data_IF_331936584447
#
_entry.id   IF_331936584447
#
_cell.length_a   1.000
_cell.length_b   1.000
_cell.length_c   1.000
_cell.angle_alpha   90.00
_cell.angle_beta   90.00
_cell.angle_gamma   90.00
#
_symmetry.space_group_name_H-M   'P 1'
#
loop_
_entity.id
_entity.type
_entity.pdbx_description
1 polymer ?
#
# COMPACT_ATOMS: atom_id res chain seq x y z
N UNK A 1 54.45 43.97 35.59
CA UNK A 1 53.50 43.88 34.36
C UNK A 1 53.63 43.27 33.44
N UNK A 2 54.85 42.35 33.05
CA UNK A 2 55.00 40.47 32.42
C UNK A 2 54.08 40.14 32.66
N UNK A 3 54.01 39.35 34.10
CA UNK A 3 53.90 37.99 34.73
C UNK A 3 52.51 38.19 34.19
N UNK A 4 51.28 39.21 34.82
CA UNK A 4 50.13 39.11 34.78
C UNK A 4 49.87 38.88 33.23
N UNK A 5 50.41 39.74 32.11
CA UNK A 5 50.01 38.91 30.61
C UNK A 5 49.86 37.98 30.20
N UNK A 6 51.39 37.53 30.64
CA UNK A 6 51.42 35.99 30.45
C UNK A 6 50.49 34.44 30.95
N UNK A 7 49.69 34.70 31.83
CA UNK A 7 48.70 34.49 33.13
C UNK A 7 47.96 34.56 32.31
N UNK A 8 47.33 35.86 31.71
CA UNK A 8 45.83 35.91 31.16
C UNK A 8 45.68 35.38 29.88
N UNK A 9 46.86 35.36 29.09
CA UNK A 9 47.03 35.07 27.65
C UNK A 9 47.37 33.15 27.69
N UNK A 10 47.28 32.72 28.85
CA UNK A 10 47.44 31.38 29.65
C UNK A 10 45.81 30.94 29.31
N UNK A 11 45.34 31.03 30.30
CA UNK A 11 43.43 31.31 30.53
C UNK A 11 42.97 31.51 29.11
N UNK A 12 43.30 32.65 28.52
CA UNK A 12 42.52 33.06 26.87
C UNK A 12 42.58 31.83 26.38
N UNK A 13 43.89 31.52 26.23
CA UNK A 13 43.83 30.03 24.70
C UNK A 13 43.81 28.87 25.42
N UNK A 14 43.27 28.45 27.22
CA UNK A 14 42.73 27.15 27.76
C UNK A 14 41.27 27.54 27.40
N UNK A 15 40.74 28.54 27.77
CA UNK A 15 39.14 28.85 27.09
C UNK A 15 39.17 28.81 25.65
N UNK A 16 40.01 28.79 24.51
CA UNK A 16 39.56 29.10 23.49
C UNK A 16 39.82 27.43 23.10
N UNK A 17 40.63 26.87 23.22
CA UNK A 17 40.59 24.97 23.15
C UNK A 17 39.94 24.51 23.86
N UNK A 18 39.07 24.95 24.93
CA UNK A 18 38.30 24.06 25.91
C UNK A 18 36.62 24.60 24.81
N UNK A 19 36.35 25.68 24.59
CA UNK A 19 35.65 26.05 23.47
C UNK A 19 35.44 25.21 22.13
N UNK A 20 36.59 25.06 21.83
CA UNK A 20 36.60 24.31 20.31
C UNK A 20 36.70 23.10 20.45
N UNK A 21 37.05 22.26 21.94
CA UNK A 21 36.73 21.07 22.06
C UNK A 21 34.93 21.02 22.08
N UNK A 22 34.15 21.65 22.62
CA UNK A 22 32.63 21.73 23.37
C UNK A 22 31.82 21.71 21.80
N UNK A 23 32.46 23.11 20.98
CA UNK A 23 32.13 22.92 19.77
C UNK A 23 32.29 22.26 18.48
N UNK A 24 33.11 20.73 18.75
CA UNK A 24 33.66 19.45 18.00
C UNK A 24 32.12 18.49 18.24
N UNK A 25 32.57 18.49 19.95
CA UNK A 25 31.62 17.80 20.95
C UNK A 25 30.09 17.87 20.10
N UNK A 26 29.78 19.30 20.18
CA UNK A 26 28.38 19.80 20.09
C UNK A 26 28.00 19.86 18.56
N UNK A 27 28.89 19.63 17.32
CA UNK A 27 28.70 19.87 16.45
C UNK A 27 27.38 19.66 15.68
N UNK A 28 27.05 18.85 15.66
CA UNK A 28 25.73 17.98 15.09
C UNK A 28 24.07 19.23 15.59
N UNK A 29 24.05 19.21 17.12
CA UNK A 29 23.63 20.14 17.32
C UNK A 29 23.90 21.47 17.03
N UNK A 30 24.70 22.34 16.96
CA UNK A 30 25.06 23.43 16.10
C UNK A 30 24.35 23.53 15.27
N UNK A 31 24.81 22.59 14.36
CA UNK A 31 24.30 22.43 12.73
C UNK A 31 22.63 22.50 12.72
N UNK A 32 21.99 21.58 13.28
CA UNK A 32 20.90 21.30 13.81
C UNK A 32 19.82 22.91 14.03
N UNK A 33 20.41 23.29 14.89
CA UNK A 33 20.07 24.52 15.39
C UNK A 33 20.16 25.84 14.05
N UNK A 34 21.28 26.28 13.61
CA UNK A 34 21.25 27.16 12.14
C UNK A 34 20.06 26.46 11.30
N UNK A 35 20.04 25.22 11.45
CA UNK A 35 19.19 24.27 9.98
C UNK A 35 17.85 25.13 10.51
N UNK A 36 17.26 24.49 11.59
CA UNK A 36 16.20 25.00 11.91
C UNK A 36 15.69 26.32 12.13
N UNK A 37 16.69 27.50 12.27
CA UNK A 37 16.23 28.67 12.55
C UNK A 37 16.41 29.42 10.89
N UNK A 38 16.95 28.75 9.72
CA UNK A 38 16.95 28.77 8.63
C UNK A 38 15.83 28.46 7.98
N UNK A 39 15.44 27.33 8.31
CA UNK A 39 13.96 26.53 7.86
C UNK A 39 12.56 27.68 8.04
N UNK A 40 11.65 28.01 7.03
CA UNK A 40 10.37 28.30 7.18
C UNK A 40 9.71 27.00 6.49
N UNK A 41 9.15 26.46 6.94
CA UNK A 41 7.47 25.72 6.31
C UNK A 41 7.07 26.15 5.82
N UNK A 42 6.46 25.76 4.49
CA UNK A 42 5.28 26.52 3.82
C UNK A 42 4.32 25.84 4.49
N UNK A 43 3.03 26.48 4.15
CA UNK A 43 1.91 26.09 5.10
C UNK A 43 1.32 24.72 4.62
N UNK A 44 1.54 24.02 3.85
CA UNK A 44 1.48 22.29 3.17
C UNK A 44 2.32 21.98 4.01
N UNK A 45 3.60 21.60 4.15
CA UNK A 45 4.48 21.04 4.87
C UNK A 45 4.00 21.23 6.51
N UNK A 46 3.44 22.54 6.96
CA UNK A 46 3.10 22.64 8.72
C UNK A 46 2.14 22.09 8.59
N UNK A 47 1.14 21.98 7.49
CA UNK A 47 -0.69 21.14 7.35
C UNK A 47 0.29 19.10 7.82
N UNK A 48 1.20 19.06 6.77
CA UNK A 48 1.36 17.74 7.01
C UNK A 48 2.02 17.29 8.01
N UNK A 49 2.76 18.03 8.54
CA UNK A 49 3.59 17.96 10.02
C UNK A 49 1.98 17.62 11.43
N UNK A 50 1.38 18.57 11.09
CA UNK A 50 0.38 18.99 12.10
C UNK A 50 -0.69 17.23 11.80
N UNK A 51 -1.15 17.20 10.96
CA UNK A 51 -1.93 16.00 10.44
C UNK A 51 -1.29 14.46 10.74
N UNK A 52 0.14 14.37 11.05
CA UNK A 52 1.21 13.21 10.96
C UNK A 52 0.93 13.21 12.70
N UNK A 53 0.27 14.14 13.43
CA UNK A 53 0.63 14.34 14.99
C UNK A 53 2.39 14.29 15.60
N UNK A 54 2.85 14.94 14.74
CA UNK A 54 4.19 15.04 15.28
C UNK A 54 4.10 15.45 16.37
N UNK A 55 5.21 15.78 17.22
CA UNK A 55 5.63 16.43 18.44
C UNK A 55 6.56 17.40 18.03
N UNK A 56 6.63 18.20 19.10
CA UNK A 56 7.53 19.48 19.11
C UNK A 56 9.12 18.96 18.49
N UNK A 57 9.64 17.65 19.36
CA UNK A 57 10.43 17.29 18.58
C UNK A 57 10.82 16.88 17.37
N UNK A 58 9.52 15.98 17.44
CA UNK A 58 8.90 15.25 15.36
C UNK A 58 9.07 16.51 14.48
N UNK A 59 8.66 17.79 14.61
CA UNK A 59 8.05 18.84 14.14
C UNK A 59 9.83 19.39 13.72
N UNK A 60 10.84 19.51 14.98
CA UNK A 60 11.67 20.15 14.95
C UNK A 60 12.89 18.94 13.96
N UNK A 61 12.85 18.15 13.94
CA UNK A 61 13.81 16.99 13.41
C UNK A 61 13.62 17.34 11.84
N UNK A 62 11.93 16.95 11.56
CA UNK A 62 11.08 17.39 10.28
C UNK A 62 12.01 18.44 9.64
N UNK A 63 12.13 19.73 10.46
CA UNK A 63 12.23 21.07 9.72
C UNK A 63 13.65 21.39 9.65
N UNK A 64 14.74 21.02 10.57
CA UNK A 64 16.64 20.65 10.11
C UNK A 64 16.59 19.79 9.18
N UNK A 65 16.04 18.62 8.63
CA UNK A 65 15.82 17.77 7.37
C UNK A 65 15.50 19.29 6.28
N UNK A 66 14.81 20.39 6.42
CA UNK A 66 14.55 20.99 5.30
C UNK A 66 13.50 20.18 4.15
N UNK A 67 12.31 19.36 4.84
CA UNK A 67 11.43 18.99 3.65
C UNK A 67 10.77 19.58 2.74
N UNK A 68 10.76 19.01 1.63
CA UNK A 68 10.16 19.55 0.36
C UNK A 68 9.54 18.64 -0.49
N UNK A 69 7.99 19.18 -0.87
CA UNK A 69 7.10 18.64 -1.69
C UNK A 69 8.04 18.69 -3.11
N UNK A 70 7.63 17.72 -4.08
CA UNK A 70 8.63 17.85 -4.89
C UNK A 70 7.56 17.30 -6.34
N UNK A 71 7.29 17.74 -7.99
CA UNK A 71 7.22 17.15 -8.48
C UNK A 71 7.54 15.97 -8.79
N UNK A 72 7.21 14.96 -10.09
CA UNK A 72 7.42 13.81 -10.32
C UNK A 72 8.61 14.11 -10.79
N UNK A 73 9.24 14.84 -11.44
CA UNK A 73 10.33 15.25 -12.40
C UNK A 73 11.84 15.41 -11.45
N UNK A 74 10.95 16.57 -10.54
CA UNK A 74 11.82 17.38 -9.54
C UNK A 74 12.17 16.12 -8.19
N UNK A 75 11.56 15.04 -8.31
CA UNK A 75 11.65 13.86 -7.25
C UNK A 75 12.65 13.10 -7.66
N UNK A 76 12.72 12.71 -8.99
CA UNK A 76 13.28 11.36 -9.78
C UNK A 76 14.78 12.45 -9.72
N UNK A 77 14.82 13.74 -9.81
CA UNK A 77 16.21 13.96 -9.78
C UNK A 77 17.06 14.11 -8.68
N UNK A 78 16.51 13.84 -7.73
CA UNK A 78 16.91 13.37 -5.70
C UNK A 78 16.62 12.37 -5.44
N UNK A 79 15.85 12.20 -5.54
CA UNK A 79 15.41 10.55 -4.96
C UNK A 79 15.74 9.39 -5.90
N UNK A 80 16.98 8.41 -5.82
CA UNK A 80 17.20 7.57 -7.11
C UNK A 80 16.41 5.92 -6.44
N UNK A 81 15.74 5.62 -7.79
CA UNK A 81 15.78 4.57 -7.16
C UNK A 81 16.51 3.59 -7.09
N UNK A 82 16.47 2.23 -6.62
CA UNK A 82 17.59 0.93 -6.89
C UNK A 82 16.48 0.23 -7.64
N UNK A 83 15.61 -0.28 -7.91
CA UNK A 83 14.87 -1.16 -8.82
C UNK A 83 13.78 -0.65 -9.41
N UNK A 84 13.22 -0.52 -10.22
CA UNK A 84 12.41 0.18 -11.26
C UNK A 84 10.79 0.02 -10.93
N UNK A 85 10.43 -1.93 -10.44
CA UNK A 85 9.47 -2.02 -10.11
C UNK A 85 9.18 -1.87 -8.52
N UNK A 86 10.01 -0.99 -7.85
CA UNK A 86 9.46 -0.48 -6.27
C UNK A 86 9.87 1.01 -6.31
N UNK A 87 8.71 1.70 -6.20
CA UNK A 87 7.85 2.91 -6.47
C UNK A 87 8.48 3.72 -4.71
N UNK A 88 9.43 4.91 -4.77
CA UNK A 88 9.65 5.34 -3.84
C UNK A 88 8.93 6.89 -3.62
N UNK A 89 8.41 7.38 -2.45
CA UNK A 89 7.75 8.44 -2.22
C UNK A 89 8.21 9.22 -1.27
N UNK A 90 9.37 9.17 -0.78
CA UNK A 90 10.22 9.78 -0.18
C UNK A 90 11.50 9.30 -0.10
N UNK A 91 12.65 10.50 -0.18
CA UNK A 91 13.66 9.97 0.74
C UNK A 91 13.91 11.44 1.38
N UNK A 92 15.58 10.86 2.45
CA UNK A 92 16.22 11.03 3.20
C UNK A 92 17.46 10.91 2.65
N UNK A 93 18.13 12.38 2.00
CA UNK A 93 19.56 12.93 1.92
C UNK A 93 20.30 13.01 3.37
N UNK A 94 20.51 12.28 3.95
CA UNK A 94 21.57 12.84 5.37
C UNK A 94 22.41 13.08 5.00
N UNK A 95 23.58 13.52 3.18
CA UNK A 95 24.67 14.30 3.26
C UNK A 95 24.09 15.71 2.72
N UNK A 96 22.91 16.12 2.56
CA UNK A 96 22.35 17.39 2.49
C UNK A 96 21.84 18.03 3.27
N UNK A 97 20.93 16.64 4.34
CA UNK A 97 20.29 16.74 5.52
C UNK A 97 18.96 17.50 5.08
N UNK A 98 18.27 16.58 3.36
CA UNK A 98 16.91 17.00 2.85
C UNK A 98 16.40 16.05 3.28
N UNK A 99 14.92 16.06 3.42
CA UNK A 99 13.71 15.37 3.17
C UNK A 99 12.96 15.60 1.80
N UNK A 100 12.72 15.00 0.84
CA UNK A 100 12.21 15.28 -0.44
C UNK A 100 10.86 14.30 -0.46
N UNK A 101 9.99 14.89 -0.78
CA UNK A 101 8.65 14.02 -1.06
C UNK A 101 7.96 14.01 -2.25
N UNK A 102 7.34 12.76 -2.50
CA UNK A 102 6.75 13.57 -3.99
C UNK A 102 5.11 13.45 -3.65
N UNK A 103 5.10 14.98 -4.33
CA UNK A 103 3.89 15.56 -4.07
C UNK A 103 2.17 14.65 -5.00
N UNK A 104 2.17 13.41 -4.55
CA UNK A 104 1.17 12.48 -5.00
C UNK A 104 -0.37 13.67 -4.82
N UNK A 105 -1.22 13.80 -6.14
CA UNK A 105 -2.05 14.36 -5.79
C UNK A 105 -3.73 13.57 -5.99
N UNK A 106 -3.51 12.26 -5.98
CA UNK A 106 -4.46 11.44 -6.05
C UNK A 106 -4.80 12.03 -4.75
N UNK A 107 -6.27 12.50 -4.61
CA UNK A 107 -7.20 12.39 -3.20
C UNK A 107 -8.10 11.30 -3.06
N UNK A 108 -7.72 10.15 -3.51
CA UNK A 108 -8.26 8.96 -2.91
C UNK A 108 -7.03 8.20 -2.47
N UNK A 109 -5.66 9.26 -1.80
CA UNK A 109 -4.59 8.76 -1.69
C UNK A 109 -4.40 9.65 -0.47
N UNK A 110 -5.52 10.17 0.55
CA UNK A 110 -5.43 11.16 1.28
C UNK A 110 -4.34 10.65 2.25
N UNK A 111 -3.55 11.36 2.75
CA UNK A 111 -2.56 10.74 3.87
C UNK A 111 -1.10 10.22 3.03
N UNK A 112 -0.99 9.33 2.06
CA UNK A 112 -0.06 9.27 1.93
C UNK A 112 1.33 10.47 2.04
N UNK A 113 1.25 11.69 1.82
CA UNK A 113 2.21 12.78 2.19
C UNK A 113 2.58 12.55 3.75
N UNK A 114 1.97 12.34 4.27
CA UNK A 114 1.67 12.63 5.61
C UNK A 114 2.59 11.38 6.07
N UNK A 115 2.21 10.42 5.83
CA UNK A 115 3.16 8.96 6.13
C UNK A 115 4.70 8.79 5.61
N UNK A 116 4.85 9.38 4.46
CA UNK A 116 5.62 9.21 3.64
C UNK A 116 6.66 10.37 4.45
N UNK A 117 6.34 11.56 4.81
CA UNK A 117 7.14 12.54 5.80
C UNK A 117 7.68 12.36 7.19
N UNK A 118 6.48 11.42 7.96
CA UNK A 118 6.69 10.64 8.68
C UNK A 118 7.51 9.93 8.96
N UNK A 119 7.52 8.92 8.06
CA UNK A 119 8.92 7.79 7.05
C UNK A 119 10.46 8.36 7.22
N UNK A 120 10.28 9.57 6.47
CA UNK A 120 11.55 10.30 6.30
C UNK A 120 12.02 11.07 7.63
N UNK A 121 11.17 12.19 8.65
CA UNK A 121 11.13 12.14 9.32
C UNK A 121 12.44 11.70 10.32
N UNK A 122 11.75 10.35 10.82
CA UNK A 122 12.20 8.91 11.76
C UNK A 122 13.31 8.71 10.82
N UNK A 123 13.90 8.67 9.64
CA UNK A 123 14.92 8.18 9.11
C UNK A 123 16.23 9.37 9.23
N UNK A 124 15.69 10.50 10.06
CA UNK A 124 16.62 12.11 10.42
C UNK A 124 16.80 11.48 11.46
N UNK A 125 15.66 10.91 12.47
CA UNK A 125 15.93 10.72 13.53
C UNK A 125 16.65 9.49 14.25
N UNK A 126 16.77 8.49 12.93
CA UNK A 126 17.26 7.34 13.11
C UNK A 126 18.93 7.79 13.29
N UNK A 127 19.13 8.18 12.07
CA UNK A 127 20.72 9.07 11.64
C UNK A 127 21.10 9.82 13.49
N UNK A 128 20.75 10.44 14.24
CA UNK A 128 21.05 11.25 14.79
C UNK A 128 21.41 10.75 16.36
N UNK A 129 20.61 9.07 16.33
CA UNK A 129 20.56 8.06 17.64
C UNK A 129 22.59 7.66 17.65
N UNK A 130 22.60 7.51 18.71
CA UNK A 130 23.85 6.77 19.31
C UNK A 130 23.66 5.83 18.76
N UNK A 131 24.65 5.04 18.98
CA UNK A 131 25.03 3.32 18.90
C UNK A 131 24.87 2.67 20.27
N UNK A 132 24.57 3.28 21.02
CA UNK A 132 23.99 2.26 21.96
C UNK A 132 22.57 2.59 21.52
N UNK A 133 22.09 3.49 21.62
CA UNK A 133 20.46 3.51 21.45
C UNK A 133 19.98 2.59 20.30
N UNK A 134 20.65 2.63 18.92
CA UNK A 134 20.07 1.92 18.18
C UNK A 134 20.56 0.49 18.52
N UNK A 135 21.50 0.03 19.37
CA UNK A 135 21.17 -1.48 19.76
C UNK A 135 20.42 -1.76 20.67
N UNK A 136 19.83 -0.51 21.68
CA UNK A 136 18.82 -1.26 22.34
C UNK A 136 17.38 -1.26 21.40
N UNK A 137 17.20 -0.18 20.77
CA UNK A 137 16.22 -0.74 19.74
C UNK A 137 16.22 -1.51 18.82
N UNK A 138 17.44 -2.20 18.52
CA UNK A 138 17.25 -3.38 17.31
C UNK A 138 16.28 -4.31 17.84
N UNK A 139 16.58 -4.69 18.96
CA UNK A 139 15.43 -6.34 19.55
C UNK A 139 14.38 -6.07 19.83
N UNK A 140 13.36 -4.78 20.34
CA UNK A 140 12.36 -4.42 20.14
C UNK A 140 11.52 -4.17 18.73
N UNK A 141 12.42 -3.66 17.63
CA UNK A 141 11.90 -3.27 16.64
C UNK A 141 12.11 -4.84 15.87
N UNK A 142 12.58 -6.21 16.00
CA UNK A 142 12.89 -6.77 15.65
C UNK A 142 11.43 -7.91 16.19
N UNK A 143 11.49 -7.83 17.80
CA UNK A 143 10.26 -8.35 17.99
C UNK A 143 8.86 -7.62 17.70
N UNK A 144 8.78 -6.37 17.42
CA UNK A 144 7.53 -5.96 17.10
C UNK A 144 7.42 -6.19 15.66
N UNK A 145 8.25 -6.35 14.89
CA UNK A 145 8.34 -7.25 13.77
C UNK A 145 7.93 -8.31 13.28
N UNK A 146 8.26 -9.30 14.43
CA UNK A 146 8.07 -11.02 14.74
C UNK A 146 5.82 -10.98 14.40
N UNK A 147 5.93 -9.77 15.42
CA UNK A 147 4.51 -9.70 15.76
C UNK A 147 3.01 -9.56 14.49
N UNK A 148 4.11 -8.34 13.60
CA UNK A 148 3.16 -7.74 12.75
C UNK A 148 3.40 -8.19 11.06
N UNK A 149 4.54 -8.95 11.01
CA UNK A 149 4.80 -9.83 9.83
C UNK A 149 3.73 -10.16 8.68
N UNK A 150 3.61 -9.69 7.48
CA UNK A 150 3.10 -10.77 6.36
C UNK A 150 4.00 -11.06 5.56
N UNK A 151 3.79 -12.21 4.62
CA UNK A 151 4.10 -12.22 3.74
C UNK A 151 4.34 -10.49 2.59
N UNK A 152 3.61 -9.87 2.21
CA UNK A 152 3.80 -8.80 1.92
C UNK A 152 5.41 -7.55 2.54
N UNK A 153 4.88 -7.95 3.59
CA UNK A 153 5.96 -6.86 4.67
C UNK A 153 6.86 -7.42 4.68
N UNK A 154 7.56 -8.99 4.55
CA UNK A 154 8.48 -9.88 4.73
C UNK A 154 9.46 -9.19 3.15
N UNK A 155 8.49 -9.13 2.21
CA UNK A 155 8.72 -9.28 0.75
C UNK A 155 9.45 -7.53 0.80
N UNK A 156 8.67 -6.47 0.93
CA UNK A 156 9.73 -5.18 1.38
C UNK A 156 10.83 -4.97 2.02
N UNK A 157 10.81 -6.16 3.57
CA UNK A 157 11.74 -6.02 4.20
C UNK A 157 13.06 -6.36 3.36
N UNK A 158 12.98 -7.67 2.75
CA UNK A 158 13.84 -8.36 1.72
C UNK A 158 14.44 -7.32 0.57
N UNK A 159 13.26 -6.12 -0.01
CA UNK A 159 13.76 -5.40 -1.15
C UNK A 159 14.77 -4.48 -0.56
N UNK A 160 14.99 -3.96 0.71
CA UNK A 160 15.55 -2.84 1.59
C UNK A 160 17.08 -3.65 1.29
N UNK A 161 16.77 -4.17 2.24
CA UNK A 161 17.85 -5.53 2.34
C UNK A 161 19.03 -5.44 0.64
N UNK A 162 17.89 -6.05 0.01
CA UNK A 162 18.97 -5.96 -0.76
C UNK A 162 19.44 -4.55 -1.82
N UNK A 163 18.43 -3.65 -1.75
CA UNK A 163 18.84 -2.05 -2.51
C UNK A 163 19.82 -1.56 -1.57
N UNK A 164 19.72 -1.69 -0.20
CA UNK A 164 20.33 -0.86 0.85
C UNK A 164 20.87 -2.00 2.14
N UNK A 165 22.22 -2.79 1.52
CA UNK A 165 22.21 -3.35 2.92
C UNK A 165 22.54 -3.18 4.08
N UNK A 166 22.08 -3.65 5.24
CA UNK A 166 22.38 -3.31 6.54
C UNK A 166 21.48 -1.86 6.92
N UNK A 167 20.96 -1.47 6.18
CA UNK A 167 19.13 -0.60 6.48
C UNK A 167 18.13 -1.02 6.87
N UNK A 168 18.31 -2.56 7.19
CA UNK A 168 17.16 -3.07 8.43
C UNK A 168 16.56 -2.53 9.22
N UNK A 169 17.54 -1.90 10.30
CA UNK A 169 16.90 -1.89 11.59
C UNK A 169 16.42 -0.54 11.12
N UNK A 170 16.87 0.52 10.81
CA UNK A 170 16.58 1.70 10.00
C UNK A 170 15.67 1.43 9.27
N UNK A 171 14.74 1.10 8.44
CA UNK A 171 13.92 0.72 7.88
C UNK A 171 12.64 -0.18 8.54
N UNK A 172 12.84 -0.90 9.50
CA UNK A 172 11.96 -1.38 10.73
C UNK A 172 11.24 -0.09 11.27
N UNK A 173 12.23 0.89 12.01
CA UNK A 173 12.25 2.03 12.71
C UNK A 173 11.53 3.06 12.12
N UNK A 174 11.66 3.24 11.03
CA UNK A 174 10.37 4.11 10.29
C UNK A 174 9.05 3.49 9.91
N UNK A 175 8.98 2.17 9.20
CA UNK A 175 7.78 1.71 8.84
C UNK A 175 6.90 1.27 10.27
N UNK A 176 7.69 0.38 11.06
CA UNK A 176 6.71 0.17 12.27
C UNK A 176 6.31 1.72 12.89
N UNK A 177 6.99 2.40 12.81
CA UNK A 177 6.75 4.12 13.67
C UNK A 177 5.24 4.79 13.38
N UNK A 178 5.32 4.33 11.83
CA UNK A 178 4.17 5.01 10.71
C UNK A 178 3.09 4.25 10.33
N UNK A 179 3.34 3.33 10.41
CA UNK A 179 2.09 2.16 9.26
C UNK A 179 1.45 0.79 10.57
N UNK A 180 2.09 0.21 12.05
CA UNK A 180 1.55 -0.12 12.47
C UNK A 180 1.25 0.33 13.93
N UNK A 181 -0.27 0.11 14.33
CA UNK A 181 -0.46 0.10 15.54
C UNK A 181 -0.06 -1.16 16.31
N UNK A 182 -0.09 -0.75 17.75
CA UNK A 182 -0.10 -1.22 18.84
C UNK A 182 1.94 -2.32 18.67
N UNK A 183 2.96 -1.63 18.39
CA UNK A 183 3.85 -1.71 18.94
C UNK A 183 4.48 -2.77 20.34
N UNK A 184 3.67 -2.52 21.06
CA UNK A 184 4.22 -2.74 22.67
C UNK A 184 4.30 -1.92 23.35
N UNK A 185 4.26 -1.55 24.64
CA UNK A 185 4.56 -0.47 25.41
C UNK A 185 5.86 0.49 25.42
N UNK A 186 6.87 -0.71 25.43
CA UNK A 186 8.52 0.07 25.19
C UNK A 186 8.41 1.25 23.88
N UNK A 187 8.41 0.36 22.63
CA UNK A 187 8.14 0.96 21.09
C UNK A 187 7.24 2.62 21.06
N UNK A 188 5.83 1.92 21.89
CA UNK A 188 4.92 3.27 22.03
C UNK A 188 5.39 4.53 22.57
N UNK A 189 6.21 4.26 24.06
CA UNK A 189 6.79 5.49 24.81
C UNK A 189 7.99 5.77 24.12
N UNK A 190 8.83 4.87 23.15
CA UNK A 190 10.16 5.26 22.30
C UNK A 190 9.37 6.89 21.05
N UNK A 191 8.72 5.94 20.46
CA UNK A 191 7.59 7.05 20.20
C UNK A 191 7.15 8.69 20.10
N UNK A 192 6.45 8.60 21.43
CA UNK A 192 6.20 9.57 22.00
C UNK A 192 7.57 10.61 21.98
N UNK A 193 8.86 10.43 21.48
CA UNK A 193 9.33 11.95 21.50
C UNK A 193 9.26 12.25 20.05
N UNK A 194 8.69 11.46 19.06
CA UNK A 194 8.43 12.30 17.50
C UNK A 194 7.31 12.23 17.44
N UNK A 195 6.04 11.43 17.96
CA UNK A 195 4.44 11.72 17.81
C UNK A 195 3.76 12.44 19.08
N UNK A 196 3.26 13.46 19.50
CA UNK A 196 2.58 13.35 20.31
C UNK A 196 1.09 12.77 20.40
N UNK A 197 0.74 12.25 18.95
CA UNK A 197 -0.50 11.39 18.56
C UNK A 197 0.13 10.45 17.38
N UNK A 198 0.96 9.42 17.71
CA UNK A 198 1.30 8.43 16.68
C UNK A 198 0.18 7.75 16.15
N UNK A 199 -1.02 7.76 16.77
CA UNK A 199 -2.61 6.77 15.98
C UNK A 199 -2.68 8.07 14.95
N UNK A 200 -2.44 9.39 14.50
CA UNK A 200 -2.78 9.64 13.65
C UNK A 200 -1.92 9.42 12.43
N UNK A 201 -1.18 9.41 12.37
CA UNK A 201 0.02 8.83 11.16
C UNK A 201 -0.94 7.09 11.20
N UNK A 202 -0.43 6.42 11.35
CA UNK A 202 -0.78 4.80 11.58
C UNK A 202 -2.90 5.29 10.85
N UNK A 203 -3.50 5.78 11.46
CA UNK A 203 -4.85 6.02 10.60
C UNK A 203 -4.69 6.35 9.00
N UNK A 204 -3.83 7.33 8.94
CA UNK A 204 -3.70 7.98 7.59
C UNK A 204 -3.37 6.76 6.61
N UNK A 205 -2.43 6.53 7.22
CA UNK A 205 -1.57 4.87 6.77
C UNK A 205 -2.55 4.27 5.94
N UNK A 206 -3.42 3.19 7.56
CA UNK A 206 -4.67 2.54 7.13
C UNK A 206 -5.84 3.28 6.48
N UNK A 207 -5.80 4.27 6.44
CA UNK A 207 -6.98 5.06 5.10
C UNK A 207 -6.74 4.48 3.87
N UNK A 208 -5.24 4.94 3.32
CA UNK A 208 -5.13 4.97 2.03
C UNK A 208 -4.80 3.38 1.40
N UNK A 209 -4.07 2.68 2.42
CA UNK A 209 -4.13 1.12 2.70
C UNK A 209 -5.04 0.46 2.12
N UNK A 210 -5.99 0.42 3.03
CA UNK A 210 -7.39 -0.53 2.93
C UNK A 210 -7.89 -0.33 1.43
N UNK A 211 -7.69 0.49 0.57
CA UNK A 211 -8.27 1.45 -0.71
C UNK A 211 -7.68 0.11 -1.85
N UNK A 212 -6.67 0.01 -1.56
CA UNK A 212 -5.22 -1.20 -2.25
C UNK A 212 -6.22 -2.11 -1.87
N UNK A 213 -6.19 -2.78 -0.54
CA UNK A 213 -6.83 -3.81 -0.47
C UNK A 213 -8.12 -4.56 -0.16
N UNK A 214 -9.00 -3.36 -0.16
CA UNK A 214 -10.25 -3.73 -0.77
C UNK A 214 -10.56 -3.85 -2.43
N UNK A 215 -9.83 -2.98 -3.34
CA UNK A 215 -10.11 -3.48 -4.64
C UNK A 215 -9.07 -4.78 -4.81
N UNK A 216 -8.21 -5.20 -4.35
CA UNK A 216 -6.95 -6.27 -4.44
C UNK A 216 -8.21 -7.49 -3.69
N UNK A 217 -8.75 -7.65 -2.59
CA UNK A 217 -9.90 -8.60 -2.31
C UNK A 217 -11.32 -9.00 -3.28
N UNK A 218 -11.84 -7.72 -3.49
CA UNK A 218 -13.07 -7.86 -4.55
C UNK A 218 -11.80 -8.65 -6.35
N UNK A 219 -11.48 -7.76 -6.27
CA UNK A 219 -10.22 -9.01 -7.19
C UNK A 219 -10.47 -10.26 -7.34
N UNK A 220 -9.61 -10.30 -6.12
CA UNK A 220 -9.27 -11.63 -5.84
C UNK A 220 -10.83 -12.95 -5.89
N UNK A 221 -11.50 -12.36 -5.31
CA UNK A 221 -13.06 -13.17 -4.84
C UNK A 221 -13.76 -13.00 -6.20
N UNK A 222 -13.43 -12.17 -7.05
CA UNK A 222 -14.20 -12.01 -8.39
C UNK A 222 -13.53 -13.14 -9.20
N UNK A 223 -12.42 -13.29 -9.53
CA UNK A 223 -11.41 -14.15 -9.82
C UNK A 223 -11.58 -15.58 -9.49
N UNK A 224 -11.24 -16.00 -8.32
CA UNK A 224 -11.85 -17.43 -8.01
C UNK A 224 -13.78 -17.54 -8.50
N UNK A 225 -14.46 -16.81 -7.99
CA UNK A 225 -15.90 -17.01 -8.01
C UNK A 225 -15.92 -17.04 -9.67
N UNK A 226 -15.35 -16.52 -10.44
CA UNK A 226 -15.32 -16.47 -11.83
C UNK A 226 -14.82 -17.82 -12.54
N UNK A 227 -13.65 -18.56 -12.00
CA UNK A 227 -13.30 -19.80 -12.28
C UNK A 227 -14.18 -20.87 -11.96
N UNK A 228 -15.04 -20.87 -10.85
CA UNK A 228 -15.84 -21.97 -10.35
C UNK A 228 -17.25 -21.61 -10.85
N UNK A 229 -17.77 -20.67 -11.56
CA UNK A 229 -18.84 -20.36 -12.32
C UNK A 229 -18.87 -20.42 -13.91
N UNK A 230 -17.36 -20.57 -14.43
CA UNK A 230 -17.04 -20.67 -16.07
C UNK A 230 -17.55 -22.22 -16.22
N UNK A 231 -16.89 -23.00 -15.27
CA UNK A 231 -17.02 -24.69 -15.47
C UNK A 231 -18.42 -24.88 -15.33
N UNK A 232 -19.22 -24.29 -14.09
CA UNK A 232 -20.71 -24.83 -14.03
C UNK A 232 -21.51 -24.37 -15.50
N UNK A 233 -21.12 -23.27 -15.92
CA UNK A 233 -21.66 -22.81 -17.02
C UNK A 233 -21.62 -23.65 -17.91
N UNK A 234 -20.25 -24.32 -18.39
CA UNK A 234 -19.77 -24.58 -19.48
C UNK A 234 -20.52 -26.82 -19.41
N UNK A 235 -20.18 -26.99 -17.54
CA UNK A 235 -21.23 -28.49 -18.10
C UNK A 235 -22.78 -28.41 -17.92
N UNK A 236 -23.34 -27.10 -17.49
CA UNK A 236 -24.82 -27.21 -18.11
C UNK A 236 -25.17 -26.88 -19.13
N UNK A 237 -24.15 -25.91 -20.26
CA UNK A 237 -24.45 -25.65 -21.38
C UNK A 237 -24.09 -27.22 -22.82
N UNK A 238 -23.16 -27.87 -22.33
CA UNK A 238 -23.30 -29.40 -22.27
C UNK A 238 -24.88 -29.83 -22.23
N UNK A 239 -25.19 -30.14 -20.97
CA UNK A 239 -26.52 -31.25 -20.38
C UNK A 239 -27.31 -30.21 -21.60
N UNK A 240 -27.30 -28.97 -21.00
CA UNK A 240 -28.80 -28.50 -22.23
C UNK A 240 -28.50 -29.04 -23.72
N UNK A 241 -27.32 -29.09 -24.41
CA UNK A 241 -27.00 -29.25 -25.78
C UNK A 241 -27.72 -30.47 -25.98
N UNK A 242 -27.09 -32.08 -24.82
CA UNK A 242 -27.65 -33.03 -24.64
C UNK A 242 -29.29 -33.00 -24.60
N UNK A 243 -29.85 -32.79 -23.89
CA UNK A 243 -31.15 -32.12 -23.78
C UNK A 243 -32.43 -32.03 -25.01
N UNK A 244 -31.19 -30.96 -25.59
CA UNK A 244 -31.97 -30.55 -27.05
C UNK A 244 -31.90 -31.57 -27.74
N UNK A 245 -30.65 -32.35 -28.33
CA UNK A 245 -30.74 -33.08 -29.37
C UNK A 245 -31.93 -34.59 -29.27
N UNK A 246 -31.75 -34.44 -27.67
CA UNK A 246 -32.60 -36.10 -27.45
C UNK A 246 -34.01 -35.58 -27.15
N UNK A 247 -34.02 -34.48 -27.65
CA UNK A 247 -36.13 -33.73 -27.39
C UNK A 247 -36.33 -33.86 -29.10
N UNK A 248 -35.20 -33.85 -29.46
CA UNK A 248 -35.43 -33.36 -31.21
C UNK A 248 -35.86 -34.95 -31.86
N UNK A 249 -35.08 -35.94 -31.46
CA UNK A 249 -34.94 -37.17 -31.48
C UNK A 249 -36.49 -37.84 -31.23
N UNK A 250 -36.94 -37.74 -29.95
CA UNK A 250 -37.89 -38.21 -29.58
C UNK A 250 -39.34 -37.45 -30.64
N UNK A 251 -39.18 -36.03 -30.48
CA UNK A 251 -40.37 -35.42 -31.69
C UNK A 251 -40.36 -35.72 -32.90
N UNK A 252 -39.24 -36.18 -33.75
CA UNK A 252 -39.50 -37.07 -35.04
C UNK A 252 -40.03 -38.48 -34.83
N UNK A 253 -39.60 -38.94 -33.76
CA UNK A 253 -40.03 -40.43 -33.44
C UNK A 253 -41.55 -40.55 -33.15
N UNK A 254 -42.11 -39.15 -32.47
CA UNK A 254 -43.11 -39.24 -32.27
C UNK A 254 -44.64 -38.74 -33.89
N UNK A 255 -43.49 -37.94 -34.34
CA UNK A 255 -44.08 -37.33 -35.83
C UNK A 255 -44.39 -38.66 -36.79
N UNK A 256 -43.10 -39.50 -37.04
CA UNK A 256 -43.18 -40.26 -37.66
C UNK A 256 -44.57 -41.71 -37.13
N UNK A 257 -44.28 -42.15 -35.87
CA UNK A 257 -45.50 -42.92 -35.31
C UNK A 257 -46.69 -42.32 -35.63
N UNK A 258 -46.94 -40.77 -35.27
CA UNK A 258 -48.23 -40.28 -36.15
C UNK A 258 -48.54 -40.48 -37.69
N UNK A 259 -47.60 -39.83 -38.16
CA UNK A 259 -47.52 -40.10 -39.94
C UNK A 259 -48.61 -41.74 -40.18
N UNK A 260 -47.80 -42.77 -39.40
CA UNK A 260 -48.08 -44.09 -39.81
C UNK A 260 -49.42 -44.78 -38.98
N UNK A 261 -50.14 -44.00 -38.18
CA UNK A 261 -51.42 -44.26 -37.64
C UNK A 261 -50.82 -45.51 -36.10
N UNK A 262 -49.32 -45.40 -35.98
CA UNK A 262 -48.85 -46.20 -34.90
C UNK A 262 -49.36 -45.75 -33.07
N UNK A 263 -50.44 -45.26 -33.21
CA UNK A 263 -50.83 -44.95 -31.75
C UNK A 263 -52.21 -45.45 -31.41
N UNK A 264 -52.19 -46.12 -30.24
CA UNK A 264 -53.36 -47.73 -29.56
C UNK A 264 -54.39 -46.57 -29.73
N UNK A 265 -54.77 -45.39 -29.51
CA UNK A 265 -55.78 -44.22 -29.00
C UNK A 265 -55.71 -42.88 -29.33
N UNK A 266 -57.00 -42.51 -29.09
CA UNK A 266 -56.45 -40.63 -28.57
C UNK A 266 -55.62 -40.54 -27.73
N UNK A 267 -56.31 -41.06 -26.99
CA UNK A 267 -55.67 -41.23 -25.17
C UNK A 267 -54.31 -40.82 -24.71
N UNK A 268 -53.51 -42.49 -25.64
CA UNK A 268 -52.24 -42.34 -25.93
C UNK A 268 -51.56 -41.37 -26.92
N UNK A 269 -52.39 -41.11 -27.83
CA UNK A 269 -51.36 -40.03 -28.72
C UNK A 269 -51.26 -38.70 -27.45
N UNK A 270 -52.40 -38.37 -27.00
CA UNK A 270 -52.86 -37.00 -25.95
C UNK A 270 -51.44 -37.18 -24.62
N UNK A 271 -51.84 -37.97 -24.45
CA UNK A 271 -50.43 -38.63 -23.35
C UNK A 271 -49.05 -38.41 -23.48
N UNK A 272 -48.71 -39.29 -25.11
CA UNK A 272 -47.03 -38.61 -25.30
C UNK A 272 -46.89 -37.43 -25.42
N UNK A 273 -47.93 -37.10 -26.34
CA UNK A 273 -47.70 -35.29 -26.78
C UNK A 273 -47.83 -34.42 -25.29
N UNK A 274 -48.45 -34.71 -24.40
CA UNK A 274 -48.33 -34.03 -22.89
C UNK A 274 -47.09 -34.10 -22.67
N UNK A 275 -46.23 -35.26 -22.25
CA UNK A 275 -45.22 -35.59 -22.23
C UNK A 275 -44.12 -34.61 -23.13
N UNK A 276 -43.75 -34.89 -24.12
CA UNK A 276 -43.27 -34.01 -25.23
C UNK A 276 -43.15 -32.19 -24.69
N UNK A 277 -44.83 -31.70 -24.71
CA UNK A 277 -44.88 -30.52 -24.07
C UNK A 277 -43.95 -30.18 -22.77
N UNK A 278 -44.68 -31.03 -21.98
CA UNK A 278 -43.49 -30.73 -20.82
C UNK A 278 -42.00 -31.06 -20.46
N UNK A 279 -41.48 -31.89 -21.31
CA UNK A 279 -39.94 -31.27 -21.48
C UNK A 279 -39.44 -30.91 -22.35
N UNK A 280 -40.13 -29.71 -22.97
CA UNK A 280 -39.95 -28.60 -24.33
C UNK A 280 -40.23 -27.37 -22.70
N UNK A 281 -40.73 -27.75 -22.25
CA UNK A 281 -41.09 -26.69 -21.01
C UNK A 281 -40.17 -26.76 -20.07
N UNK A 282 -39.33 -27.72 -19.33
CA UNK A 282 -38.08 -27.93 -18.75
C UNK A 282 -36.88 -27.82 -19.66
N UNK A 283 -36.99 -27.56 -20.72
CA UNK A 283 -35.71 -27.57 -21.54
C UNK A 283 -35.38 -26.03 -21.66
N UNK A 284 -36.74 -24.93 -21.91
CA UNK A 284 -36.75 -23.68 -22.07
C UNK A 284 -36.25 -22.94 -20.52
N UNK A 285 -37.54 -23.58 -19.66
CA UNK A 285 -36.55 -23.10 -18.48
C UNK A 285 -34.94 -23.43 -18.13
N UNK A 286 -34.06 -24.55 -18.27
CA UNK A 286 -33.15 -24.52 -18.34
C UNK A 286 -32.15 -23.66 -19.49
N UNK A 287 -32.96 -23.57 -19.84
CA UNK A 287 -32.64 -22.46 -21.32
C UNK A 287 -32.07 -21.03 -20.18
N UNK A 288 -33.52 -20.35 -20.08
CA UNK A 288 -33.58 -19.32 -19.65
C UNK A 288 -32.38 -19.03 -18.30
N UNK A 289 -32.54 -19.74 -17.10
CA UNK A 289 -31.50 -20.17 -15.80
C UNK A 289 -29.85 -19.70 -16.72
N UNK A 290 -29.66 -20.65 -17.91
CA UNK A 290 -28.08 -20.83 -18.38
C UNK A 290 -27.90 -19.04 -18.79
N UNK A 291 -29.07 -18.48 -19.47
CA UNK A 291 -29.04 -17.50 -20.17
C UNK A 291 -28.22 -16.26 -18.63
N UNK A 292 -29.30 -16.45 -17.96
CA UNK A 292 -29.10 -15.37 -16.90
C UNK A 292 -27.79 -15.60 -16.25
N UNK A 293 -27.57 -17.10 -15.83
CA UNK A 293 -25.88 -17.17 -15.27
C UNK A 293 -25.04 -16.50 -16.28
N UNK A 294 -24.54 -16.73 -17.81
CA UNK A 294 -24.00 -16.26 -18.38
C UNK A 294 -24.20 -14.80 -18.76
N UNK A 295 -25.19 -13.88 -18.26
CA UNK A 295 -25.51 -12.64 -18.16
C UNK A 295 -24.51 -11.85 -17.10
N UNK A 296 -25.04 -12.85 -15.18
CA UNK A 296 -24.08 -12.71 -14.74
C UNK A 296 -22.49 -12.76 -14.64
N UNK A 297 -22.48 -13.55 -15.30
CA UNK A 297 -20.69 -14.10 -15.57
C UNK A 297 -20.10 -13.13 -16.06
N UNK A 298 -20.92 -12.38 -17.21
CA UNK A 298 -20.21 -11.15 -17.90
C UNK A 298 -20.15 -10.26 -17.63
N UNK A 299 -21.48 -9.31 -16.19
CA UNK A 299 -21.09 -8.35 -15.66
C UNK A 299 -20.05 -8.57 -15.20
N UNK A 300 -19.84 -9.67 -14.32
CA UNK A 300 -18.45 -9.82 -13.09
C UNK A 300 -17.41 -9.90 -13.80
N UNK A 301 -17.19 -10.28 -14.62
CA UNK A 301 -16.15 -10.05 -16.04
C UNK A 301 -15.93 -8.77 -16.08
N UNK A 302 -16.77 -7.59 -16.36
CA UNK A 302 -16.64 -6.68 -16.53
C UNK A 302 -16.42 -5.91 -15.10
N UNK A 303 -17.18 -5.85 -14.56
CA UNK A 303 -16.54 -5.59 -12.91
C UNK A 303 -15.01 -5.74 -12.86
N UNK A 304 -14.37 -6.53 -12.87
CA UNK A 304 -13.26 -7.35 -12.73
C UNK A 304 -11.96 -6.77 -13.32
N UNK A 305 -12.78 -6.20 -14.64
CA UNK A 305 -11.62 -5.50 -15.89
C UNK A 305 -11.68 -3.98 -15.26
N UNK A 306 -13.16 -3.24 -14.60
CA UNK A 306 -12.64 -1.80 -13.38
C UNK A 306 -12.01 -2.12 -12.83
N UNK A 307 -11.76 -3.32 -11.89
CA UNK A 307 -10.66 -2.96 -10.41
C UNK A 307 -9.82 -3.38 -11.10
N UNK A 308 -9.43 -3.98 -11.93
CA UNK A 308 -7.91 -4.01 -12.75
C UNK A 308 -7.67 -2.19 -13.31
N UNK A 309 -8.38 -1.49 -14.12
CA UNK A 309 -8.21 -0.12 -14.42
C UNK A 309 -7.90 0.22 -13.32
N UNK A 310 -8.75 0.35 -11.99
CA UNK A 310 -8.69 1.34 -11.03
C UNK A 310 -7.08 0.89 -9.74
N UNK A 311 -6.67 -0.69 -9.85
CA UNK A 311 -5.55 -0.76 -9.44
C UNK A 311 -4.38 0.05 -10.00
N UNK A 312 -4.47 -0.40 -11.43
CA UNK A 312 -3.35 0.68 -12.33
C UNK A 312 -3.44 2.04 -12.25
N UNK A 313 -4.38 3.15 -11.90
CA UNK A 313 -4.52 4.23 -11.70
C UNK A 313 -4.31 4.91 -10.36
N UNK A 314 -4.69 3.58 -9.75
CA UNK A 314 -3.46 3.94 -7.87
C UNK A 314 -2.30 3.91 -7.76
N UNK A 315 -1.95 2.63 -8.73
CA UNK A 315 -0.34 2.50 -8.45
C UNK A 315 0.49 3.49 -9.70
N UNK A 316 -0.35 3.99 -10.64
CA UNK A 316 0.27 5.12 -11.68
C UNK A 316 0.67 6.33 -10.59
N UNK A 317 -0.47 6.42 -9.81
CA UNK A 317 -0.52 8.02 -8.60
C UNK A 317 0.27 7.65 -8.02
N UNK A 318 0.91 6.60 -7.37
CA UNK A 318 2.13 6.38 -6.70
C UNK A 318 3.42 5.96 -7.37
N UNK A 319 3.34 6.28 -8.50
CA UNK A 319 4.77 6.16 -9.43
C UNK A 319 4.86 7.56 -9.59
N UNK A 320 6.31 8.06 -9.39
CA UNK A 320 6.94 9.12 -9.47
C UNK A 320 7.24 9.08 -11.14
N UNK A 321 7.83 7.97 -11.69
CA UNK A 321 8.36 7.76 -12.95
C UNK A 321 7.56 7.66 -14.28
N UNK A 322 5.97 7.43 -13.50
CA UNK A 322 5.28 7.25 -15.09
C UNK A 322 3.90 9.04 -14.36
N UNK A 323 4.02 9.34 -13.51
CA UNK A 323 3.56 10.85 -13.25
C UNK A 323 3.73 11.82 -14.02
N UNK A 324 5.18 11.66 -14.61
CA UNK A 324 6.00 12.93 -15.48
C UNK A 324 5.89 12.62 -16.72
N UNK A 325 4.69 12.22 -17.39
CA UNK A 325 4.03 11.74 -18.97
C UNK A 325 3.20 12.35 -19.22
#
# INVERSE_FOLDING_TARGET
>A
MSSVRKVASGFLSLALVAGAILAVINRQQIIDEISFRQYQPSAEIAQIAERSGMSAAGKRLFYIAHPQLKSAAEFNEECRRVEKASPILGCYDQSASAIYIYNVANPELDGVKEVTASHEMLHAAYARLSAEEKSRLEPLLEQAYQKVKTDKFTERMNYYERAQPGSRTNELHSILGTEFADLGSELEQYYTRYFSDRSAVVKLHAQYSNKFDSVENEASSLRTNLAARKLDIESRANQYAADVEQYNQRVKAFNQKAADGGFASQEDFNAQRSVLRNRLTEINQRRTALNNDISQYNKDVARLRELGVKIDELNKSLDSAEGGR
#
